data_IF_916293857636
#
_entry.id   IF_916293857636
#
_cell.length_a   1.000
_cell.length_b   1.000
_cell.length_c   1.000
_cell.angle_alpha   90.00
_cell.angle_beta   90.00
_cell.angle_gamma   90.00
#
_symmetry.space_group_name_H-M   'P 1'
#
loop_
_entity.id
_entity.type
_entity.pdbx_description
1 polymer ?
#
# COMPACT_ATOMS: atom_id res chain seq x y z
N UNK A 1 -12.55 -20.00 -19.01
CA UNK A 1 -13.23 -18.49 -18.64
C UNK A 1 -14.57 -18.72 -17.50
N UNK A 2 -15.36 -19.47 -17.99
CA UNK A 2 -16.35 -19.78 -17.41
C UNK A 2 -16.20 -20.56 -15.58
N UNK A 3 -15.30 -21.82 -16.14
CA UNK A 3 -14.78 -22.31 -14.80
C UNK A 3 -13.82 -21.65 -13.75
N UNK A 4 -13.71 -20.43 -14.33
CA UNK A 4 -12.81 -19.58 -12.99
C UNK A 4 -13.82 -18.79 -12.72
N UNK A 5 -15.07 -18.32 -13.22
CA UNK A 5 -16.17 -17.50 -12.40
C UNK A 5 -17.04 -18.89 -11.15
N UNK A 6 -17.07 -20.06 -11.49
CA UNK A 6 -17.51 -20.56 -11.19
C UNK A 6 -16.79 -21.17 -9.92
N UNK A 7 -15.65 -21.69 -10.07
CA UNK A 7 -14.62 -21.39 -9.19
C UNK A 7 -14.51 -20.46 -7.92
N UNK A 8 -14.93 -19.11 -8.08
CA UNK A 8 -15.25 -18.00 -7.48
C UNK A 8 -16.47 -17.74 -6.65
N UNK A 9 -17.11 -18.22 -7.02
CA UNK A 9 -18.31 -18.08 -7.02
C UNK A 9 -18.66 -18.21 -5.62
N UNK A 10 -18.36 -19.23 -4.51
CA UNK A 10 -18.16 -19.48 -3.36
C UNK A 10 -17.73 -18.33 -2.56
N UNK A 11 -16.53 -18.24 -2.20
CA UNK A 11 -15.80 -16.75 -2.01
C UNK A 11 -16.47 -15.84 -1.81
N UNK A 12 -16.93 -15.07 -3.54
CA UNK A 12 -17.48 -14.08 -3.66
C UNK A 12 -18.97 -14.18 -2.77
N UNK A 13 -19.65 -15.42 -2.81
CA UNK A 13 -20.98 -14.95 -1.96
C UNK A 13 -20.67 -15.11 -0.56
N UNK A 14 -19.73 -15.64 -0.10
CA UNK A 14 -19.24 -15.47 1.67
C UNK A 14 -19.03 -13.90 2.18
N UNK A 15 -18.37 -13.11 1.23
CA UNK A 15 -17.92 -11.89 1.18
C UNK A 15 -19.13 -10.99 0.93
N UNK A 16 -19.96 -11.47 0.23
CA UNK A 16 -21.69 -10.73 -0.11
C UNK A 16 -22.14 -10.93 1.32
N UNK A 17 -22.23 -12.17 1.85
CA UNK A 17 -22.83 -12.77 3.31
C UNK A 17 -22.08 -11.54 4.18
N UNK A 18 -20.73 -11.55 4.30
CA UNK A 18 -20.17 -10.51 5.54
C UNK A 18 -20.74 -9.17 5.22
N UNK A 19 -20.74 -8.70 4.16
CA UNK A 19 -20.95 -7.27 4.12
C UNK A 19 -22.55 -6.93 4.50
N UNK A 20 -23.38 -8.03 4.30
CA UNK A 20 -24.89 -7.77 4.49
C UNK A 20 -24.84 -7.88 5.70
N UNK A 21 -24.52 -9.01 6.66
CA UNK A 21 -24.39 -8.88 8.22
C UNK A 21 -23.78 -7.39 8.56
N UNK A 22 -22.73 -7.04 8.39
CA UNK A 22 -21.89 -6.05 9.09
C UNK A 22 -23.05 -4.79 8.84
N UNK A 23 -23.64 -4.50 7.91
CA UNK A 23 -24.14 -3.56 7.70
C UNK A 23 -25.81 -3.40 8.19
N UNK A 24 -26.48 -4.95 8.20
CA UNK A 24 -27.40 -5.41 9.04
C UNK A 24 -27.57 -4.99 10.63
N UNK A 25 -26.07 -4.96 10.69
CA UNK A 25 -25.34 -4.63 12.71
C UNK A 25 -25.43 -3.22 12.89
N UNK A 26 -24.95 -2.48 11.57
CA UNK A 26 -24.77 -1.14 11.82
C UNK A 26 -26.07 -0.20 12.32
N UNK A 27 -27.08 -1.08 10.66
CA UNK A 27 -27.99 -0.64 11.21
C UNK A 27 -28.98 -0.85 12.78
N UNK A 28 -28.88 -1.87 12.97
CA UNK A 28 -29.74 -2.51 14.13
C UNK A 28 -28.86 -1.32 15.49
N UNK A 29 -27.68 -0.92 15.20
CA UNK A 29 -27.41 -0.02 16.46
C UNK A 29 -27.65 1.54 16.30
N UNK A 30 -28.08 1.89 14.92
CA UNK A 30 -28.28 3.65 14.55
C UNK A 30 -29.74 3.43 14.87
N UNK A 31 -30.65 3.37 15.54
CA UNK A 31 -32.12 3.25 16.85
C UNK A 31 -33.00 3.79 14.97
N UNK A 32 -32.86 2.46 14.15
CA UNK A 32 -34.69 2.81 13.43
C UNK A 32 -34.26 4.00 11.97
N UNK A 33 -33.67 5.03 12.61
CA UNK A 33 -33.81 6.00 11.75
C UNK A 33 -32.62 5.37 10.48
N UNK A 34 -33.49 5.28 9.47
CA UNK A 34 -32.72 4.84 8.04
C UNK A 34 -32.00 6.25 7.00
N UNK A 35 -31.12 6.25 7.90
CA UNK A 35 -29.98 7.00 7.35
C UNK A 35 -29.59 7.09 5.97
N UNK A 36 -29.71 7.66 4.84
CA UNK A 36 -30.21 8.01 3.62
C UNK A 36 -28.40 7.21 2.96
N UNK A 37 -27.44 7.53 4.03
CA UNK A 37 -25.91 7.43 3.74
C UNK A 37 -25.71 5.92 4.08
N UNK A 38 -26.25 5.05 4.89
CA UNK A 38 -26.09 3.44 4.62
C UNK A 38 -27.00 3.41 3.43
N UNK A 39 -27.73 3.64 3.28
CA UNK A 39 -28.29 2.28 1.83
C UNK A 39 -27.48 2.82 0.87
N UNK A 40 -26.90 3.98 0.71
CA UNK A 40 -25.82 4.01 -0.50
C UNK A 40 -24.71 3.99 -0.30
N UNK A 41 -24.02 3.25 1.19
CA UNK A 41 -22.91 2.69 1.26
C UNK A 41 -22.98 1.42 0.95
N UNK A 42 -24.23 0.39 1.54
CA UNK A 42 -24.86 -0.74 1.33
C UNK A 42 -24.62 -0.97 -0.55
N UNK A 43 -25.34 -0.41 -1.49
CA UNK A 43 -25.64 -0.96 -2.64
C UNK A 43 -24.21 -0.38 -3.21
N UNK A 44 -23.89 0.80 -2.50
CA UNK A 44 -22.01 0.84 -3.29
C UNK A 44 -21.09 -0.41 -3.14
N UNK A 45 -20.91 -0.61 -1.82
CA UNK A 45 -20.02 -2.16 -1.89
C UNK A 45 -20.44 -2.95 -2.13
N UNK A 46 -21.70 -3.78 -2.14
CA UNK A 46 -22.25 -4.79 -3.27
C UNK A 46 -21.89 -4.35 -4.64
N UNK A 47 -22.50 -3.13 -5.09
CA UNK A 47 -22.32 -3.32 -6.20
C UNK A 47 -20.73 -3.08 -6.89
N UNK A 48 -20.37 -2.70 -5.83
CA UNK A 48 -18.54 -1.92 -6.48
C UNK A 48 -17.93 -3.84 -6.68
N UNK A 49 -17.91 -4.39 -5.45
CA UNK A 49 -17.23 -5.55 -5.14
C UNK A 49 -17.15 -6.82 -6.09
N UNK A 50 -18.94 -6.49 -6.27
CA UNK A 50 -19.44 -7.74 -6.93
C UNK A 50 -19.62 -8.01 -8.44
N UNK A 51 -20.25 -6.38 -8.88
CA UNK A 51 -19.33 -6.37 -10.31
C UNK A 51 -18.36 -6.19 -10.76
N UNK A 52 -17.47 -5.48 -9.81
CA UNK A 52 -16.33 -5.47 -10.47
C UNK A 52 -15.26 -7.02 -10.45
N UNK A 53 -15.76 -7.66 -9.55
CA UNK A 53 -15.28 -9.29 -9.52
C UNK A 53 -15.65 -10.24 -10.52
N UNK A 54 -17.18 -9.69 -11.10
CA UNK A 54 -17.51 -10.45 -12.49
C UNK A 54 -16.64 -9.73 -13.82
N UNK A 55 -16.60 -8.39 -13.78
CA UNK A 55 -15.90 -7.96 -14.55
C UNK A 55 -14.67 -8.36 -15.74
N UNK A 56 -13.57 -8.21 -13.83
CA UNK A 56 -12.37 -9.01 -14.00
C UNK A 56 -12.39 -10.41 -14.75
N UNK A 57 -13.00 -11.21 -13.99
CA UNK A 57 -13.43 -12.64 -14.72
C UNK A 57 -13.56 -12.99 -16.31
N UNK A 58 -14.27 -11.84 -16.56
CA UNK A 58 -14.30 -11.96 -17.97
C UNK A 58 -13.33 -11.26 -19.21
N UNK A 59 -12.63 -10.31 -18.25
CA UNK A 59 -11.59 -9.34 -19.01
C UNK A 59 -10.34 -10.04 -18.66
N UNK A 60 -9.64 -10.27 -17.71
CA UNK A 60 -8.15 -10.94 -17.20
C UNK A 60 -8.52 -12.30 -17.10
N UNK A 61 -7.51 -13.36 -17.90
CA UNK A 61 -7.05 -14.40 -17.69
C UNK A 61 -6.55 -14.75 -16.54
N UNK A 62 -5.75 -13.58 -15.78
CA UNK A 62 -5.13 -13.55 -14.73
C UNK A 62 -5.06 -14.40 -13.53
N UNK A 63 -5.20 -14.33 -12.54
CA UNK A 63 -5.50 -13.75 -11.32
C UNK A 63 -6.24 -13.75 -10.61
N UNK A 64 -7.84 -13.96 -10.88
CA UNK A 64 -8.53 -13.36 -10.21
C UNK A 64 -8.95 -13.31 -8.48
N UNK A 65 -8.34 -14.28 -8.16
CA UNK A 65 -7.94 -14.34 -6.44
C UNK A 65 -8.18 -12.99 -5.55
N UNK A 66 -6.72 -11.82 -6.25
CA UNK A 66 -6.17 -10.85 -5.77
C UNK A 66 -7.03 -10.13 -5.92
N UNK A 67 -7.89 -9.63 -6.28
CA UNK A 67 -9.29 -8.91 -5.94
C UNK A 67 -10.01 -8.90 -5.32
N UNK A 68 -10.23 -10.40 -5.11
CA UNK A 68 -11.33 -10.70 -4.36
C UNK A 68 -10.46 -10.42 -2.70
N UNK A 69 -9.57 -10.84 -2.03
CA UNK A 69 -9.15 -10.76 -1.19
C UNK A 69 -8.20 -9.63 -1.12
N UNK A 70 -8.22 -8.19 -1.80
CA UNK A 70 -8.61 -6.26 -1.80
C UNK A 70 -9.84 -6.52 -1.72
N UNK A 71 -11.00 -6.99 -2.13
CA UNK A 71 -11.97 -6.52 -2.07
C UNK A 71 -12.44 -7.12 -0.77
N UNK A 72 -12.01 -7.97 -0.03
CA UNK A 72 -12.60 -8.29 1.58
C UNK A 72 -11.48 -7.06 2.14
N UNK A 73 -10.81 -6.84 2.20
CA UNK A 73 -9.72 -5.78 2.97
C UNK A 73 -10.63 -4.76 2.92
N UNK A 74 -10.78 -3.91 1.73
CA UNK A 74 -12.05 -2.57 1.11
C UNK A 74 -13.21 -3.07 2.05
N UNK A 75 -13.51 -3.86 2.12
CA UNK A 75 -15.22 -4.05 2.90
C UNK A 75 -15.13 -3.47 4.23
N UNK A 76 -13.89 -4.50 5.05
CA UNK A 76 -13.40 -3.94 6.24
C UNK A 76 -13.21 -2.68 6.62
N UNK A 77 -12.40 -1.82 5.73
CA UNK A 77 -11.62 -0.70 5.88
C UNK A 77 -13.03 0.49 6.02
N UNK A 78 -14.35 0.10 4.93
CA UNK A 78 -15.14 0.96 4.67
C UNK A 78 -16.10 1.16 5.93
N UNK A 79 -16.55 -0.34 6.48
CA UNK A 79 -17.19 -0.57 7.00
C UNK A 79 -16.75 0.15 8.61
N UNK A 80 -15.11 -0.17 8.87
CA UNK A 80 -14.99 0.80 9.98
C UNK A 80 -15.01 2.27 9.68
N UNK A 81 -14.15 2.67 8.69
CA UNK A 81 -14.59 4.50 8.36
C UNK A 81 -15.83 5.18 8.79
N UNK A 82 -16.59 3.96 8.11
CA UNK A 82 -18.42 4.48 7.90
C UNK A 82 -18.59 4.77 9.40
N UNK A 83 -18.43 3.67 10.53
CA UNK A 83 -18.69 3.67 11.84
C UNK A 83 -18.02 4.88 12.29
N UNK A 84 -16.52 5.29 12.06
CA UNK A 84 -15.71 6.09 12.85
C UNK A 84 -16.78 7.83 12.68
N UNK A 85 -16.92 8.08 11.22
CA UNK A 85 -17.75 8.82 10.36
C UNK A 85 -18.18 8.76 9.02
N UNK A 86 -19.73 8.98 8.71
CA UNK A 86 -20.32 8.81 7.83
C UNK A 86 -20.20 9.21 7.04
N UNK A 87 -19.44 10.54 7.19
CA UNK A 87 -18.89 11.31 5.91
C UNK A 87 -17.44 11.18 5.11
N UNK A 88 -16.85 10.29 6.08
CA UNK A 88 -15.31 9.60 5.53
C UNK A 88 -15.92 8.47 4.81
N UNK A 89 -16.57 7.80 5.37
CA UNK A 89 -17.20 6.32 4.88
C UNK A 89 -17.73 6.46 3.24
N UNK A 90 -18.25 7.57 3.09
CA UNK A 90 -18.98 7.98 1.72
C UNK A 90 -17.48 8.51 0.80
N UNK A 91 -17.20 9.35 1.27
CA UNK A 91 -15.73 9.42 0.53
C UNK A 91 -14.74 8.42 0.01
N UNK A 92 -14.66 7.72 1.51
CA UNK A 92 -13.79 6.38 1.33
C UNK A 92 -14.34 5.61 -0.20
N UNK A 93 -15.92 5.30 -0.49
CA UNK A 93 -16.15 4.95 -1.09
C UNK A 93 -15.92 5.53 -3.22
N UNK A 94 -15.83 6.82 -2.45
CA UNK A 94 -15.42 7.14 -4.47
C UNK A 94 -14.15 7.58 -4.09
N UNK A 95 -13.50 7.33 -3.68
CA UNK A 95 -12.18 6.88 -3.76
C UNK A 95 -11.90 5.59 -4.20
N UNK A 96 -12.47 4.30 -3.43
CA UNK A 96 -12.61 3.09 -4.41
C UNK A 96 -13.05 2.95 -5.56
N UNK A 97 -13.92 3.80 -6.23
CA UNK A 97 -14.73 4.01 -7.07
C UNK A 97 -13.77 4.46 -8.11
N UNK A 98 -13.10 5.31 -7.86
CA UNK A 98 -12.18 5.93 -8.71
C UNK A 98 -11.07 5.73 -8.56
N UNK A 99 -10.68 4.42 -7.86
CA UNK A 99 -9.44 3.54 -7.71
C UNK A 99 -9.71 2.27 -8.57
N UNK A 100 -11.09 1.52 -8.47
CA UNK A 100 -11.11 0.59 -9.45
C UNK A 100 -11.49 1.22 -10.74
N UNK A 101 -11.93 2.29 -11.67
CA UNK A 101 -11.46 2.91 -12.93
C UNK A 101 -9.86 2.41 -13.00
N UNK A 102 -8.90 3.75 -12.23
CA UNK A 102 -7.42 3.59 -12.26
C UNK A 102 -6.89 2.15 -12.22
N UNK A 103 -7.81 0.76 -11.85
CA UNK A 103 -6.86 -0.46 -11.90
C UNK A 103 -7.52 -0.77 -13.27
N UNK A 104 -8.30 -0.78 -13.49
CA UNK A 104 -9.09 -0.96 -15.04
C UNK A 104 -8.11 -0.22 -16.33
N UNK A 105 -7.60 1.38 -16.11
CA UNK A 105 -7.15 2.08 -17.09
C UNK A 105 -5.37 1.38 -16.39
N UNK A 106 -4.74 1.65 -15.89
CA UNK A 106 -3.72 0.86 -15.37
C UNK A 106 -3.46 -0.52 -16.23
N UNK A 107 -4.63 -1.50 -15.81
CA UNK A 107 -4.34 -3.08 -16.50
C UNK A 107 -4.39 -2.50 -18.24
N UNK A 108 -5.36 -1.98 -19.39
CA UNK A 108 -5.23 -2.12 -19.76
C UNK A 108 -4.03 -1.04 -21.12
N UNK A 109 -3.51 0.18 -19.81
CA UNK A 109 -2.20 0.54 -20.16
C UNK A 109 -0.89 -0.06 -20.52
N UNK A 110 -0.94 -0.31 -19.71
CA UNK A 110 0.45 -1.97 -19.15
C UNK A 110 0.23 -3.10 -20.03
N UNK A 111 -0.97 -4.27 -20.00
CA UNK A 111 -1.22 -4.79 -21.13
C UNK A 111 -0.79 -4.38 -23.19
N UNK A 112 -1.65 -3.04 -23.32
CA UNK A 112 -0.67 -2.47 -24.07
C UNK A 112 0.41 -1.86 -24.54
N UNK A 113 1.34 -1.41 -23.82
CA UNK A 113 2.26 -1.12 -24.03
C UNK A 113 3.73 -2.19 -23.78
N UNK A 114 4.38 -2.14 -24.71
CA UNK A 114 5.54 -3.48 -25.70
C UNK A 114 6.84 -2.70 -24.72
N UNK A 115 6.95 -1.32 -24.56
CA UNK A 115 8.71 -0.69 -24.12
C UNK A 115 8.87 -0.38 -22.76
N UNK A 116 7.84 -0.76 -22.02
CA UNK A 116 8.23 -0.50 -20.25
C UNK A 116 9.13 -0.36 -20.18
N UNK A 117 10.07 -1.67 -20.50
CA UNK A 117 11.06 -2.06 -19.50
C UNK A 117 12.47 -1.31 -19.96
N UNK A 118 12.19 -0.18 -21.27
CA UNK A 118 13.23 0.47 -22.03
C UNK A 118 13.13 2.26 -21.53
N UNK A 119 11.86 2.30 -20.58
CA UNK A 119 11.89 3.99 -20.20
C UNK A 119 12.92 3.86 -18.77
N UNK A 120 13.66 3.50 -18.85
CA UNK A 120 14.25 3.90 -17.62
C UNK A 120 14.62 5.25 -17.27
N UNK A 121 15.20 5.96 -18.37
CA UNK A 121 15.06 7.99 -17.85
C UNK A 121 13.46 8.32 -17.81
N UNK A 122 12.98 7.80 -18.23
CA UNK A 122 11.41 8.41 -18.06
C UNK A 122 11.15 8.06 -16.54
N UNK A 123 11.25 6.93 -15.96
CA UNK A 123 11.22 6.92 -14.67
C UNK A 123 11.72 7.42 -13.75
N UNK A 124 13.24 7.69 -13.65
CA UNK A 124 14.09 8.34 -13.06
C UNK A 124 13.31 9.51 -13.51
N UNK A 125 13.09 10.79 -14.28
CA UNK A 125 13.29 11.90 -14.67
C UNK A 125 11.82 12.26 -13.93
N UNK A 126 10.76 11.51 -14.16
CA UNK A 126 9.15 11.84 -13.49
C UNK A 126 9.61 11.51 -11.96
N UNK A 127 10.17 10.48 -11.73
CA UNK A 127 10.41 10.70 -9.99
C UNK A 127 11.09 11.89 -9.56
N UNK A 128 12.20 12.55 -10.17
CA UNK A 128 12.73 13.60 -9.43
C UNK A 128 11.67 14.92 -9.95
N UNK A 129 11.01 14.68 -10.53
CA UNK A 129 10.15 16.18 -11.39
C UNK A 129 9.40 16.07 -9.78
N UNK A 130 8.69 14.73 -9.87
CA UNK A 130 7.57 14.71 -8.40
C UNK A 130 8.25 14.97 -7.27
N UNK A 131 9.64 14.61 -6.76
CA UNK A 131 10.00 14.81 -5.83
C UNK A 131 10.23 16.43 -5.52
N UNK A 132 10.81 17.00 -6.56
CA UNK A 132 10.94 18.50 -6.85
C UNK A 132 9.34 19.03 -6.68
N UNK A 133 8.54 18.69 -7.32
CA UNK A 133 7.42 19.54 -7.34
C UNK A 133 7.24 19.71 -5.49
N UNK A 134 7.13 18.02 -4.76
CA UNK A 134 6.30 17.85 -3.61
C UNK A 134 7.03 19.16 -2.75
N UNK A 135 8.64 19.19 -2.93
CA UNK A 135 9.24 20.20 -2.30
C UNK A 135 9.03 21.76 -2.21
N UNK A 136 8.58 22.15 -3.63
CA UNK A 136 8.44 23.29 -3.90
C UNK A 136 6.85 24.07 -3.69
N UNK A 137 5.67 22.73 -3.80
CA UNK A 137 4.93 23.02 -3.82
C UNK A 137 3.94 22.47 -2.44
N UNK A 138 4.60 21.62 -1.70
CA UNK A 138 3.84 21.35 -0.13
C UNK A 138 3.95 22.24 1.27
N UNK A 139 3.06 22.64 1.15
CA UNK A 139 2.56 23.79 2.48
C UNK A 139 3.76 22.91 4.13
N UNK A 140 4.20 23.46 4.54
CA UNK A 140 4.56 22.68 5.55
C UNK A 140 3.39 22.67 6.99
N UNK A 141 2.72 21.00 7.19
CA UNK A 141 1.51 20.75 7.50
C UNK A 141 2.25 19.42 8.76
N UNK A 142 2.35 20.66 9.88
CA UNK A 142 2.67 19.52 10.87
C UNK A 142 3.90 19.40 11.18
N UNK A 143 4.73 20.40 10.54
CA UNK A 143 6.48 19.57 10.63
C UNK A 143 6.93 19.03 9.32
N UNK A 144 5.74 18.35 8.23
CA UNK A 144 6.28 17.31 6.93
C UNK A 144 5.88 18.33 5.64
N UNK A 145 6.58 18.15 4.71
CA UNK A 145 6.32 18.81 4.00
C UNK A 145 6.04 17.61 2.74
N UNK A 146 4.59 17.42 2.80
CA UNK A 146 4.71 15.87 2.17
C UNK A 146 2.97 15.74 0.79
N UNK A 147 2.14 16.74 1.60
CA UNK A 147 0.81 17.06 0.79
C UNK A 147 0.78 18.08 0.01
N UNK A 148 0.21 18.11 -1.36
CA UNK A 148 0.12 19.05 -1.74
C UNK A 148 -1.57 18.89 -1.55
N UNK A 149 -1.64 20.30 -1.28
CA UNK A 149 -3.19 20.43 -1.22
C UNK A 149 -3.81 21.33 -2.53
N UNK A 150 -4.52 20.44 -3.17
CA UNK A 150 -5.34 21.24 -4.84
C UNK A 150 -6.36 21.84 -4.09
N UNK A 151 -7.47 21.68 -3.54
CA UNK A 151 -8.16 22.28 -3.08
C UNK A 151 -9.19 21.93 -2.12
N UNK A 152 -10.11 22.62 -0.74
CA UNK A 152 -10.34 22.45 -0.08
C UNK A 152 -10.79 21.16 0.74
N UNK A 153 -10.25 20.29 1.14
CA UNK A 153 -10.23 19.08 1.89
C UNK A 153 -9.70 17.58 0.53
N UNK A 154 -8.92 18.35 -0.33
CA UNK A 154 -8.48 17.56 -1.40
C UNK A 154 -6.79 17.55 -1.25
N UNK A 155 -6.14 16.41 -1.00
CA UNK A 155 -4.91 16.68 -0.77
C UNK A 155 -3.96 15.45 -1.24
N UNK A 156 -3.19 15.71 -2.28
CA UNK A 156 -2.35 14.79 -2.84
C UNK A 156 -0.66 14.83 -2.39
N UNK A 157 -0.23 13.32 -1.97
CA UNK A 157 0.89 12.49 -1.57
C UNK A 157 1.69 12.04 -2.73
N UNK A 158 2.35 13.28 -3.40
CA UNK A 158 3.27 12.72 -4.79
C UNK A 158 4.10 11.44 -4.05
N UNK A 159 4.06 11.60 -3.19
CA UNK A 159 5.80 10.01 -2.57
C UNK A 159 4.90 8.89 -2.82
N UNK A 160 3.71 9.33 -2.89
CA UNK A 160 2.66 7.59 -3.34
C UNK A 160 2.53 7.14 -4.76
N UNK A 161 2.72 7.98 -5.77
CA UNK A 161 2.79 7.50 -7.10
C UNK A 161 4.88 7.91 -7.31
N UNK A 162 5.24 7.87 -6.29
CA UNK A 162 6.73 7.99 -6.69
C UNK A 162 7.22 6.83 -6.41
N UNK A 163 6.58 5.56 -5.38
CA UNK A 163 6.91 4.63 -5.30
C UNK A 163 6.91 3.65 -6.16
N UNK A 164 5.65 3.53 -7.21
CA UNK A 164 5.32 2.71 -8.79
C UNK A 164 6.59 3.37 -9.30
N UNK A 165 6.46 4.86 -9.78
CA UNK A 165 7.53 4.84 -10.52
C UNK A 165 9.31 4.02 -10.17
N UNK A 166 10.08 4.15 -8.80
CA UNK A 166 10.52 3.51 -7.88
C UNK A 166 10.74 1.76 -8.45
N UNK A 167 9.79 0.98 -8.32
CA UNK A 167 9.49 -0.35 -9.24
C UNK A 167 9.71 -0.55 -9.96
N UNK A 168 8.68 0.39 -11.40
CA UNK A 168 9.03 0.59 -12.66
C UNK A 168 10.94 0.86 -12.98
N UNK A 169 11.11 1.57 -12.64
CA UNK A 169 12.76 2.21 -12.39
C UNK A 169 13.35 0.51 -11.85
N UNK A 170 13.66 0.49 -11.18
CA UNK A 170 14.19 -0.96 -10.80
C UNK A 170 13.99 -1.96 -11.80
N UNK A 171 13.10 -2.48 -11.97
CA UNK A 171 12.55 -3.30 -13.48
C UNK A 171 13.05 -3.01 -14.32
N UNK A 172 13.14 -1.97 -14.98
CA UNK A 172 13.78 -1.30 -15.82
C UNK A 172 15.54 -1.80 -15.82
N UNK A 173 15.90 -1.31 -14.47
CA UNK A 173 17.37 -0.81 -14.82
C UNK A 173 17.58 -2.46 -14.99
N UNK A 174 17.57 -4.06 -14.65
CA UNK A 174 17.64 -4.66 -14.20
C UNK A 174 17.26 -5.56 -15.23
N UNK A 175 16.08 -4.97 -15.98
CA UNK A 175 16.08 -5.59 -17.25
C UNK A 175 17.12 -5.68 -18.26
N UNK A 176 17.26 -4.30 -18.67
CA UNK A 176 18.03 -3.29 -19.56
C UNK A 176 18.49 -2.44 -19.49
N UNK A 177 18.90 -1.63 -18.70
CA UNK A 177 19.84 -0.49 -18.27
C UNK A 177 21.11 -0.90 -17.96
N UNK A 178 21.08 -2.10 -16.69
CA UNK A 178 22.24 -2.55 -16.37
C UNK A 178 23.28 -3.11 -17.41
N UNK A 179 22.38 -3.80 -18.58
CA UNK A 179 23.45 -4.61 -19.59
C UNK A 179 24.14 -3.35 -20.56
N UNK A 180 23.31 -2.19 -20.88
CA UNK A 180 23.73 -1.36 -21.38
C UNK A 180 24.95 -0.64 -21.00
N UNK A 181 24.91 -0.55 -19.76
CA UNK A 181 26.41 -0.12 -18.60
C UNK A 181 27.32 -0.91 -18.56
N UNK A 182 27.26 -2.08 -18.91
CA UNK A 182 27.91 -3.25 -18.86
C UNK A 182 28.89 -3.51 -20.03
N UNK A 183 28.10 -2.86 -21.14
CA UNK A 183 28.55 -2.97 -22.71
C UNK A 183 29.49 -1.52 -22.87
N UNK A 184 28.87 -0.79 -22.26
CA UNK A 184 30.07 0.89 -21.85
C UNK A 184 31.04 0.68 -21.17
N UNK A 185 31.05 -0.57 -20.65
CA UNK A 185 32.65 -1.31 -19.83
C UNK A 185 32.53 -0.40 -18.23
N UNK A 186 31.43 0.03 -17.91
CA UNK A 186 31.17 0.19 -16.89
C UNK A 186 30.96 -0.83 -15.54
N UNK A 187 32.17 -0.51 -14.67
CA UNK A 187 32.30 -1.78 -13.80
C UNK A 187 31.12 -2.07 -12.27
N UNK A 188 30.94 -0.97 -12.23
CA UNK A 188 30.48 -0.67 -11.05
C UNK A 188 28.50 -0.50 -11.19
N UNK A 189 28.59 -1.00 -12.14
CA UNK A 189 26.83 -1.24 -12.37
C UNK A 189 25.33 -0.86 -11.09
N UNK A 190 25.51 -2.09 -9.86
CA UNK A 190 25.06 -2.36 -8.83
C UNK A 190 25.38 -0.78 -7.55
N UNK A 191 25.73 0.02 -7.75
CA UNK A 191 26.48 1.02 -7.22
C UNK A 191 25.86 2.45 -7.74
N UNK A 192 25.65 2.29 -9.16
CA UNK A 192 24.73 3.50 -9.83
C UNK A 192 23.34 3.37 -9.56
N UNK A 193 22.32 2.13 -9.54
CA UNK A 193 20.98 2.09 -9.20
C UNK A 193 21.32 2.91 -7.16
N UNK A 194 22.30 1.59 -7.05
CA UNK A 194 22.26 2.37 -5.08
C UNK A 194 22.40 3.74 -4.66
N UNK A 195 22.76 4.77 -5.88
CA UNK A 195 23.39 5.58 -5.74
C UNK A 195 21.97 7.01 -5.92
N UNK A 196 21.36 6.24 -6.89
CA UNK A 196 19.84 6.46 -7.61
C UNK A 196 18.91 6.65 -6.00
N UNK A 197 18.89 5.45 -6.00
CA UNK A 197 17.51 5.06 -4.94
C UNK A 197 17.76 6.11 -3.79
N UNK A 198 19.34 6.07 -3.07
CA UNK A 198 19.80 6.88 -1.82
C UNK A 198 19.51 8.36 -1.86
N UNK A 199 19.74 9.13 -3.17
CA UNK A 199 19.41 10.57 -3.45
C UNK A 199 17.97 10.25 -3.17
N UNK A 200 17.03 9.51 -4.07
CA UNK A 200 15.39 9.64 -3.28
C UNK A 200 15.01 9.66 -2.29
N UNK A 201 16.10 8.85 -1.17
CA UNK A 201 16.19 9.00 0.13
C UNK A 201 16.11 9.80 1.08
N UNK A 202 17.06 10.40 0.56
CA UNK A 202 17.70 12.01 0.60
C UNK A 202 16.65 12.70 0.45
N UNK A 203 16.04 13.05 -0.68
CA UNK A 203 14.80 14.12 -0.43
C UNK A 203 13.51 13.36 0.16
N UNK A 204 13.11 12.36 0.68
CA UNK A 204 12.30 11.88 1.37
C UNK A 204 12.50 12.43 2.99
N UNK A 205 14.08 12.69 3.26
CA UNK A 205 14.23 12.87 4.46
C UNK A 205 14.37 14.62 4.83
N UNK A 206 14.07 14.75 3.37
CA UNK A 206 13.71 16.68 3.42
C UNK A 206 12.66 16.90 3.97
N UNK A 207 11.88 15.65 2.91
CA UNK A 207 9.92 16.01 3.18
C UNK A 207 9.83 15.19 4.67
N UNK A 208 10.59 14.74 5.48
CA UNK A 208 10.06 14.14 6.45
C UNK A 208 9.63 12.88 6.58
N UNK A 209 9.37 12.24 5.28
CA UNK A 209 8.62 10.99 5.10
C UNK A 209 9.26 10.21 5.19
N UNK A 210 9.57 9.03 5.99
CA UNK A 210 10.51 8.74 6.79
C UNK A 210 10.06 7.03 6.36
N UNK A 211 8.61 7.44 6.29
CA UNK A 211 8.23 5.94 6.07
C UNK A 211 7.77 5.40 4.71
N UNK A 212 7.61 6.02 3.78
CA UNK A 212 8.44 6.15 2.37
C UNK A 212 9.69 5.75 2.25
N UNK A 213 10.42 6.51 2.83
CA UNK A 213 11.98 5.96 2.53
C UNK A 213 12.16 4.60 3.21
N UNK A 214 11.89 4.14 4.40
CA UNK A 214 11.96 2.66 4.65
C UNK A 214 11.17 1.91 3.41
N UNK A 215 10.24 2.21 2.46
CA UNK A 215 9.75 1.27 1.40
C UNK A 215 10.64 1.26 0.64
N UNK A 216 11.60 2.55 0.32
CA UNK A 216 12.33 2.29 -0.95
C UNK A 216 13.47 1.42 -0.30
N UNK A 217 13.82 1.97 0.50
CA UNK A 217 15.25 1.00 0.87
C UNK A 217 14.66 -0.66 0.91
N UNK A 218 13.73 -0.69 1.34
CA UNK A 218 13.17 -2.29 1.62
C UNK A 218 13.04 -2.79 0.11
N UNK A 219 12.51 -2.24 -0.60
CA UNK A 219 12.22 -2.54 -2.09
C UNK A 219 13.38 -2.72 -2.76
N UNK A 220 14.17 -1.70 -2.33
CA UNK A 220 15.85 -1.98 -3.12
C UNK A 220 16.44 -3.10 -2.91
N UNK A 221 16.46 -3.05 -1.43
CA UNK A 221 17.37 -3.85 -0.81
C UNK A 221 17.09 -5.65 -1.24
N UNK A 222 15.85 -5.73 -0.83
CA UNK A 222 15.21 -7.01 -0.86
C UNK A 222 15.39 -7.28 -2.70
N UNK A 223 15.07 -6.68 -3.71
CA UNK A 223 15.28 -6.97 -4.98
C UNK A 223 16.80 -6.80 -5.36
N UNK A 224 18.19 -6.52 -4.67
CA UNK A 224 19.24 -6.19 -4.86
C UNK A 224 19.90 -7.72 -4.34
N UNK A 225 19.21 -8.02 -3.12
CA UNK A 225 19.58 -9.38 -2.91
C UNK A 225 19.83 -10.67 -4.18
N UNK A 226 18.54 -10.18 -4.65
CA UNK A 226 18.00 -11.48 -5.58
C UNK A 226 18.38 -11.00 -7.10
N UNK A 227 18.46 -9.95 -6.97
CA UNK A 227 19.09 -9.97 -8.87
C UNK A 227 20.37 -9.62 -9.17
N UNK A 228 21.13 -9.36 -8.28
CA UNK A 228 22.22 -8.21 -8.27
C UNK A 228 23.49 -9.44 -7.85
N UNK A 229 24.31 -9.60 -8.38
CA UNK A 229 25.28 -10.88 -8.43
C UNK A 229 26.37 -10.26 -7.60
N UNK A 230 26.29 -8.51 -7.49
CA UNK A 230 27.84 -7.97 -6.61
C UNK A 230 27.61 -8.01 -5.13
N UNK A 231 27.68 -9.00 -4.58
CA UNK A 231 27.26 -9.15 -2.92
C UNK A 231 28.15 -8.17 -2.01
N UNK A 232 29.17 -7.51 -2.46
CA UNK A 232 29.97 -6.26 -1.84
C UNK A 232 29.02 -5.53 -1.80
N UNK A 233 28.34 -4.97 -3.06
CA UNK A 233 27.07 -3.79 -2.95
C UNK A 233 25.97 -4.31 -1.92
N UNK A 234 25.90 -5.50 -1.86
CA UNK A 234 24.32 -5.61 -0.75
C UNK A 234 25.21 -5.25 1.01
N UNK A 235 26.20 -5.52 1.00
CA UNK A 235 26.70 -5.69 2.23
C UNK A 235 26.89 -3.66 2.52
N UNK A 236 27.59 -3.22 1.39
CA UNK A 236 27.77 -1.79 1.58
C UNK A 236 26.25 -0.96 1.45
N UNK A 237 25.29 -1.28 0.58
CA UNK A 237 23.85 -0.70 0.98
C UNK A 237 23.22 -1.22 1.96
N UNK A 238 23.82 -2.68 3.73
CA UNK A 238 22.95 -2.46 4.56
C UNK A 238 23.91 -2.12 5.39
N UNK A 239 24.73 -1.34 5.12
CA UNK A 239 26.09 -0.64 5.91
C UNK A 239 25.54 0.91 6.00
N UNK A 240 25.06 1.71 4.71
CA UNK A 240 24.11 2.52 4.18
C UNK A 240 23.33 2.84 5.05
N UNK A 241 22.44 1.91 5.15
CA UNK A 241 20.66 1.82 5.90
C UNK A 241 21.23 1.89 7.33
N UNK A 242 22.24 0.94 7.68
CA UNK A 242 22.33 1.03 9.36
C UNK A 242 22.96 2.34 9.93
N UNK A 243 23.83 3.18 8.71
CA UNK A 243 24.26 4.44 9.26
C UNK A 243 23.68 5.46 8.89
N UNK A 244 22.75 5.56 8.25
CA UNK A 244 21.30 6.48 7.17
C UNK A 244 20.68 6.71 8.98
N UNK A 245 20.51 5.25 9.23
CA UNK A 245 19.28 5.37 10.86
C UNK A 245 19.86 5.97 12.19
N UNK A 246 20.93 5.66 11.79
CA UNK A 246 21.84 6.39 13.49
C UNK A 246 21.79 7.49 12.97
N UNK A 247 22.28 8.33 11.83
CA UNK A 247 22.22 9.26 11.48
C UNK A 247 21.18 10.23 11.68
N UNK A 248 20.33 9.59 10.68
CA UNK A 248 18.85 10.09 11.11
C UNK A 248 18.40 10.04 12.46
N UNK A 249 18.75 9.68 13.45
CA UNK A 249 18.28 9.51 14.88
C UNK A 249 18.86 10.57 15.51
N UNK A 250 20.37 10.98 15.14
CA UNK A 250 20.95 12.00 15.57
C UNK A 250 20.14 14.22 14.95
N UNK A 251 20.29 13.58 13.66
CA UNK A 251 20.08 14.91 13.10
C UNK A 251 18.67 15.43 12.80
N UNK A 252 17.44 14.44 12.85
CA UNK A 252 16.25 14.64 13.07
C UNK A 252 15.68 14.53 14.64
N UNK A 253 14.70 15.63 14.68
CA UNK A 253 14.66 15.70 16.20
C UNK A 253 13.07 14.91 15.97
N UNK A 254 12.23 14.63 14.94
CA UNK A 254 10.83 14.14 14.96
C UNK A 254 11.23 12.80 15.15
N UNK A 255 12.42 12.06 14.29
CA UNK A 255 12.85 10.48 14.49
C UNK A 255 13.48 10.15 16.03
N UNK A 256 14.04 10.91 16.77
CA UNK A 256 14.13 10.76 18.07
C UNK A 256 13.15 10.63 18.95
N UNK A 257 11.99 11.66 18.63
CA UNK A 257 10.58 11.91 19.04
C UNK A 257 10.20 10.37 19.12
N UNK A 258 9.83 9.68 17.50
CA UNK A 258 8.91 8.39 17.67
C UNK A 258 9.95 7.56 18.29
N UNK A 259 11.30 7.48 18.31
CA UNK A 259 11.89 6.26 19.03
C UNK A 259 11.84 6.33 20.04
N UNK A 260 12.11 7.81 21.01
CA UNK A 260 11.31 8.02 22.42
C UNK A 260 10.36 7.42 22.89
N UNK A 261 8.57 7.86 22.18
CA UNK A 261 7.88 7.18 22.53
C UNK A 261 7.76 5.80 21.94
N UNK A 262 8.45 5.20 21.35
CA UNK A 262 8.14 4.13 20.92
C UNK A 262 9.13 2.92 22.19
N UNK A 263 9.82 3.55 23.21
CA UNK A 263 10.62 3.25 24.00
C UNK A 263 10.13 3.42 25.07
N UNK A 264 9.43 4.24 25.43
CA UNK A 264 9.13 5.21 26.67
C UNK A 264 7.52 5.45 26.90
N UNK A 265 6.08 4.83 25.85
CA UNK A 265 4.82 5.75 26.04
C UNK A 265 4.27 6.24 27.22
N UNK A 266 4.97 5.75 28.16
CA UNK A 266 4.00 5.25 29.42
C UNK A 266 3.71 6.56 30.52
N UNK A 267 5.19 7.47 30.06
CA UNK A 267 4.98 8.60 31.25
C UNK A 267 3.90 9.60 31.24
N UNK A 268 3.98 10.10 32.17
CA UNK A 268 2.37 10.89 32.40
C UNK A 268 2.13 12.01 31.73
N UNK A 269 3.30 12.54 30.90
CA UNK A 269 3.81 13.86 30.53
C UNK A 269 3.27 13.28 28.90
N UNK A 270 4.00 11.76 28.22
CA UNK A 270 4.05 11.42 27.04
C UNK A 270 2.64 11.06 26.41
N UNK A 271 1.72 10.66 27.53
CA UNK A 271 0.45 10.06 27.57
C UNK A 271 -0.25 10.87 27.05
N UNK A 272 -0.45 11.81 27.45
CA UNK A 272 -1.28 13.22 27.48
C UNK A 272 -1.16 13.85 25.76
N UNK A 273 -0.06 14.13 26.24
CA UNK A 273 0.91 14.53 24.36
C UNK A 273 1.16 13.87 23.20
N UNK A 274 2.67 13.81 23.39
CA UNK A 274 3.24 12.89 22.35
C UNK A 274 2.79 11.54 21.76
N UNK A 275 2.64 10.45 23.18
CA UNK A 275 2.45 9.22 23.13
C UNK A 275 0.89 9.11 22.72
N UNK A 276 0.13 9.87 22.73
CA UNK A 276 -1.64 9.92 23.18
C UNK A 276 -2.09 8.55 22.16
N UNK A 277 -1.50 9.01 20.75
CA UNK A 277 -2.22 7.95 19.22
C UNK A 277 -2.09 6.80 19.72
N UNK A 278 -0.58 6.55 20.05
CA UNK A 278 -0.20 4.55 20.86
C UNK A 278 -0.39 4.25 21.58
N UNK A 279 -0.69 5.22 22.94
CA UNK A 279 -1.37 4.91 23.89
C UNK A 279 -2.86 3.97 23.78
N UNK A 280 -3.18 5.01 23.03
CA UNK A 280 -5.31 5.22 22.47
C UNK A 280 -5.29 3.58 21.62
N UNK A 281 -4.42 3.20 20.67
CA UNK A 281 -4.28 2.53 20.05
C UNK A 281 -4.01 0.73 21.18
N UNK A 282 -3.20 0.77 21.73
CA UNK A 282 -3.02 -0.38 22.68
C UNK A 282 -3.82 -0.89 23.46
N UNK A 283 -4.53 0.58 24.00
CA UNK A 283 -5.96 0.26 24.43
C UNK A 283 -7.23 -0.16 24.16
N UNK A 284 -7.38 0.37 22.65
CA UNK A 284 -8.58 -0.29 21.76
C UNK A 284 -8.36 -1.43 21.76
N UNK A 285 -7.02 -1.89 21.44
CA UNK A 285 -6.92 -3.56 20.51
C UNK A 285 -6.80 -4.24 21.87
N UNK A 286 -6.40 -3.85 23.02
CA UNK A 286 -6.88 -4.22 24.48
C UNK A 286 -8.17 -4.45 25.20
N UNK A 287 -8.89 -3.23 24.80
CA UNK A 287 -10.32 -3.20 25.13
C UNK A 287 -10.81 -4.12 24.05
N UNK A 288 -11.08 -4.75 22.87
CA UNK A 288 -11.48 -5.72 21.76
C UNK A 288 -11.49 -7.14 22.41
N UNK A 289 -10.63 -7.36 23.46
CA UNK A 289 -10.50 -8.88 24.04
C UNK A 289 -9.98 -9.72 22.25
N UNK A 290 -10.39 -11.05 22.31
CA UNK A 290 -10.44 -11.55 21.23
C UNK A 290 -11.75 -11.61 20.88
N UNK A 291 -12.98 -11.46 21.19
CA UNK A 291 -14.19 -11.06 20.01
C UNK A 291 -14.43 -9.97 19.35
N UNK A 292 -13.81 -8.80 20.03
CA UNK A 292 -14.32 -7.56 19.93
C UNK A 292 -15.31 -7.12 20.67
N UNK A 293 -15.95 -5.28 21.13
CA UNK A 293 -16.79 -5.08 21.53
C UNK A 293 -18.33 -5.31 20.99
N UNK A 294 -17.98 -5.57 19.53
CA UNK A 294 -19.08 -5.73 18.57
C UNK A 294 -19.23 -4.23 18.01
N UNK A 295 -19.18 -4.46 16.65
CA UNK A 295 -19.41 -3.42 15.57
C UNK A 295 -20.76 -2.85 15.87
N UNK A 296 -20.06 -1.05 16.54
CA UNK A 296 -21.01 -0.45 16.63
C UNK A 296 -20.85 0.14 18.65
N UNK A 297 -20.57 -1.01 19.23
CA UNK A 297 -20.89 -0.79 20.51
C UNK A 297 -19.44 -0.40 21.13
N UNK A 298 -18.21 -0.48 20.61
CA UNK A 298 -16.70 0.47 20.75
C UNK A 298 -16.69 1.52 21.06
N UNK A 299 -15.88 2.69 21.40
CA UNK A 299 -15.54 4.04 21.66
C UNK A 299 -14.61 3.90 20.30
N UNK A 300 -14.12 3.59 19.27
CA UNK A 300 -12.77 3.93 18.29
C UNK A 300 -12.49 4.70 17.93
N UNK A 301 -13.58 6.06 18.74
CA UNK A 301 -13.72 7.82 17.72
C UNK A 301 -12.88 8.30 18.85
N UNK A 302 -12.53 7.55 20.32
CA UNK A 302 -11.66 7.83 21.01
C UNK A 302 -9.48 8.22 20.74
N UNK A 303 -9.82 6.98 19.90
CA UNK A 303 -8.75 6.59 18.97
C UNK A 303 -7.93 7.96 17.87
N UNK A 304 -7.36 8.68 18.27
CA UNK A 304 -6.50 9.62 17.59
C UNK A 304 -6.14 9.23 16.07
N UNK A 305 -6.73 9.74 14.92
CA UNK A 305 -6.87 9.47 13.44
C UNK A 305 -6.81 7.88 13.38
N UNK A 306 -8.03 7.35 13.93
CA UNK A 306 -8.53 5.92 14.12
C UNK A 306 -8.78 5.77 12.84
N UNK A 307 -9.03 6.78 11.51
CA UNK A 307 -9.57 5.97 10.20
C UNK A 307 -8.55 6.12 9.26
N UNK A 308 -7.47 6.49 9.72
CA UNK A 308 -5.78 6.18 8.66
C UNK A 308 -4.75 5.26 9.35
N UNK A 309 -4.45 6.16 10.23
CA UNK A 309 -2.83 5.69 10.41
C UNK A 309 -2.91 4.22 11.65
N UNK A 310 -3.99 4.48 12.53
CA UNK A 310 -4.17 2.98 13.17
C UNK A 310 -5.78 2.97 13.60
N UNK A 311 -5.83 2.13 11.93
CA UNK A 311 -7.53 1.80 11.71
C UNK A 311 -7.52 0.26 12.44
N UNK A 312 -5.91 -0.15 12.25
CA UNK A 312 -6.24 -1.53 12.74
C UNK A 312 -6.83 -1.52 14.09
N UNK A 313 -6.35 -0.79 15.30
CA UNK A 313 -6.99 -0.74 16.75
C UNK A 313 -8.36 -0.52 16.52
N UNK A 314 -9.10 0.52 15.78
CA UNK A 314 -10.18 0.82 15.69
C UNK A 314 -10.97 -0.76 15.49
N UNK A 315 -10.29 -1.70 14.22
CA UNK A 315 -11.17 -2.74 13.81
C UNK A 315 -10.55 -3.51 14.88
N UNK A 316 -9.77 -4.09 15.54
CA UNK A 316 -9.22 -5.09 16.78
C UNK A 316 -10.33 -4.25 17.91
N UNK A 317 -10.90 -3.55 18.24
CA UNK A 317 -11.50 -2.89 19.30
C UNK A 317 -12.93 -3.17 19.23
N UNK A 318 -13.55 -2.99 17.63
CA UNK A 318 -14.87 -3.69 17.90
C UNK A 318 -15.12 -5.00 17.15
N UNK A 319 -13.89 -5.62 16.62
CA UNK A 319 -14.43 -6.72 15.85
C UNK A 319 -13.14 -7.91 16.30
N UNK A 320 -12.43 -7.49 17.03
CA UNK A 320 -11.59 -8.42 18.26
C UNK A 320 -10.03 -8.34 17.58
N UNK A 321 -9.10 -9.06 18.19
CA UNK A 321 -7.73 -9.40 17.97
C UNK A 321 -8.18 -10.70 16.97
N UNK A 322 -9.18 -11.92 16.96
CA UNK A 322 -8.98 -12.55 15.76
C UNK A 322 -9.22 -12.52 14.21
N UNK A 323 -10.36 -10.63 14.38
CA UNK A 323 -10.20 -10.03 12.96
C UNK A 323 -8.77 -9.30 13.00
N UNK A 324 -8.28 -9.57 13.58
CA UNK A 324 -6.57 -8.28 13.52
C UNK A 324 -5.92 -9.77 12.83
N UNK A 325 -5.81 -10.82 13.07
CA UNK A 325 -5.18 -11.92 12.81
C UNK A 325 -5.67 -12.30 11.17
N UNK A 326 -7.09 -12.38 11.01
CA UNK A 326 -7.49 -12.38 9.96
C UNK A 326 -7.24 -11.27 8.58
N UNK A 327 -6.80 -10.54 9.27
CA UNK A 327 -6.37 -8.86 7.85
C UNK A 327 -4.96 -9.20 7.93
N UNK A 328 -4.04 -9.33 8.78
CA UNK A 328 -2.79 -9.98 8.75
C UNK A 328 -2.54 -11.61 7.85
N UNK A 329 -3.32 -12.46 7.79
CA UNK A 329 -3.53 -13.57 7.21
C UNK A 329 -3.89 -13.24 5.49
N UNK A 330 -5.06 -11.76 5.35
CA UNK A 330 -5.39 -11.83 4.31
C UNK A 330 -3.98 -11.02 3.33
N UNK A 331 -3.28 -10.07 3.79
CA UNK A 331 -2.41 -9.86 3.15
C UNK A 331 -1.20 -10.68 3.38
N UNK A 332 -0.82 -11.75 3.66
CA UNK A 332 -0.14 -13.15 3.59
C UNK A 332 -0.43 -13.72 2.47
N UNK A 333 -1.81 -14.04 2.38
CA UNK A 333 -2.57 -14.50 0.92
C UNK A 333 -2.80 -13.70 -0.10
N UNK A 334 -2.41 -12.74 0.26
CA UNK A 334 -2.22 -11.20 -1.20
C UNK A 334 -0.75 -11.37 -1.22
N UNK A 335 0.85 -11.29 -0.73
CA UNK A 335 2.25 -11.55 -0.83
C UNK A 335 2.26 -12.74 -1.65
N UNK A 336 1.76 -13.99 -1.14
CA UNK A 336 1.40 -15.05 -1.47
C UNK A 336 1.51 -15.18 -2.70
N UNK A 337 0.10 -14.81 -3.46
CA UNK A 337 -0.43 -15.19 -4.56
C UNK A 337 0.56 -13.98 -5.18
N UNK A 338 1.10 -12.69 -4.81
CA UNK A 338 1.85 -12.30 -5.68
C UNK A 338 3.35 -12.36 -5.92
N UNK A 339 3.96 -13.16 -4.54
CA UNK A 339 5.39 -14.36 -5.35
C UNK A 339 5.11 -15.28 -6.18
N UNK A 340 3.69 -15.90 -6.14
CA UNK A 340 3.40 -16.93 -6.95
C UNK A 340 3.69 -16.94 -8.21
N UNK A 341 3.16 -15.90 -8.66
CA UNK A 341 3.11 -14.76 -9.91
C UNK A 341 4.39 -14.31 -9.96
N UNK A 342 5.19 -13.83 -9.79
CA UNK A 342 6.27 -13.41 -9.87
C UNK A 342 7.33 -14.88 -10.15
N UNK A 343 7.26 -16.26 -9.57
CA UNK A 343 7.68 -17.32 -9.68
C UNK A 343 7.30 -18.07 -10.85
N UNK A 344 6.54 -17.70 -11.57
CA UNK A 344 5.15 -18.46 -12.55
C UNK A 344 6.09 -17.46 -14.30
N UNK A 345 6.06 -16.38 -13.80
CA UNK A 345 6.43 -15.32 -15.05
C UNK A 345 7.72 -15.00 -15.50
N UNK A 346 7.62 -15.82 -16.85
CA UNK A 346 8.94 -16.02 -17.43
C UNK A 346 9.69 -14.35 -17.98
N UNK A 347 9.02 -13.71 -18.52
CA UNK A 347 9.63 -12.40 -18.66
C UNK A 347 9.78 -11.55 -17.19
N UNK A 348 11.61 -11.41 -17.47
CA UNK A 348 12.27 -10.56 -16.05
C UNK A 348 11.81 -9.68 -15.82
N UNK A 349 11.11 -8.54 -16.85
CA UNK A 349 10.81 -6.98 -16.25
C UNK A 349 9.43 -7.40 -15.27
N UNK A 350 8.29 -8.32 -15.76
CA UNK A 350 6.94 -8.71 -15.43
C UNK A 350 7.44 -9.18 -14.11
N UNK A 351 8.24 -10.10 -13.63
CA UNK A 351 8.63 -10.49 -12.22
C UNK A 351 9.11 -10.45 -11.44
N UNK A 352 10.17 -8.90 -11.58
CA UNK A 352 10.44 -7.90 -10.78
C UNK A 352 9.70 -6.89 -10.70
N UNK A 353 8.54 -6.74 -11.22
CA UNK A 353 7.39 -5.41 -11.37
C UNK A 353 6.09 -6.79 -9.97
N UNK A 354 6.01 -8.06 -10.38
CA UNK A 354 5.16 -8.43 -9.52
C UNK A 354 6.04 -8.80 -8.10
N UNK A 355 6.98 -9.16 -8.07
CA UNK A 355 7.99 -9.05 -6.59
C UNK A 355 8.24 -7.77 -5.92
N UNK A 356 8.21 -6.77 -6.81
CA UNK A 356 8.46 -5.36 -6.34
C UNK A 356 6.75 -4.77 -5.44
N UNK A 357 6.00 -5.51 -6.15
CA UNK A 357 4.36 -4.89 -5.52
C UNK A 357 4.45 -6.11 -4.45
N UNK A 358 4.77 -7.23 -4.32
CA UNK A 358 4.64 -8.21 -3.35
C UNK A 358 5.17 -7.77 -2.12
N UNK A 359 6.39 -7.37 -2.31
CA UNK A 359 7.64 -6.34 -1.44
C UNK A 359 6.85 -5.41 -0.67
N UNK A 360 6.29 -4.40 -1.52
CA UNK A 360 6.02 -3.12 -1.49
C UNK A 360 4.38 -2.91 0.10
N UNK A 361 3.62 -4.06 -0.51
CA UNK A 361 2.14 -4.21 0.24
C UNK A 361 2.75 -5.39 1.61
N UNK A 362 3.86 -6.17 1.43
CA UNK A 362 4.50 -6.57 2.40
C UNK A 362 5.01 -5.56 3.77
N UNK A 363 5.82 -4.75 3.25
CA UNK A 363 6.56 -3.53 3.95
C UNK A 363 5.75 -2.55 4.59
N UNK A 364 4.92 -2.52 3.64
CA UNK A 364 3.47 -1.53 3.89
C UNK A 364 2.75 -1.71 4.92
N UNK A 365 2.24 -2.93 4.66
CA UNK A 365 1.82 -3.39 5.94
C UNK A 365 2.26 -3.88 7.35
N UNK A 366 3.62 -4.12 7.34
CA UNK A 366 4.35 -4.71 8.69
C UNK A 366 4.76 -3.01 9.09
N UNK A 367 5.31 -1.88 8.62
CA UNK A 367 5.38 -1.19 9.04
C UNK A 367 4.50 -0.06 9.54
N UNK A 368 2.95 -0.43 8.88
CA UNK A 368 1.67 -0.25 9.47
C UNK A 368 1.48 -0.83 11.02
N UNK A 369 1.36 -1.97 10.68
CA UNK A 369 0.17 -2.72 11.92
C UNK A 369 1.68 -2.80 13.09
N UNK A 370 3.07 -3.25 12.54
CA UNK A 370 4.14 -2.99 13.37
C UNK A 370 4.09 -1.73 14.30
N UNK A 371 4.00 -0.70 13.27
CA UNK A 371 3.77 0.59 14.23
C UNK A 371 2.68 0.64 15.50
N UNK A 372 1.51 0.15 15.21
CA UNK A 372 0.29 0.63 15.83
C UNK A 372 0.59 -0.68 16.92
N UNK A 373 0.92 -2.12 17.04
CA UNK A 373 1.07 -2.88 18.27
C UNK A 373 2.47 -2.85 19.13
N UNK A 374 2.88 -1.46 18.73
CA UNK A 374 4.57 -1.01 19.21
C UNK A 374 5.34 -1.87 18.83
N UNK A 375 5.68 -2.72 17.56
CA UNK A 375 7.03 -3.55 17.14
C UNK A 375 7.47 -3.02 16.85
N UNK A 376 7.61 -1.83 16.20
CA UNK A 376 8.34 -0.50 15.75
C UNK A 376 8.32 0.56 16.20
N UNK A 377 9.14 1.61 16.07
CA UNK A 377 8.63 3.02 16.10
C UNK A 377 6.81 2.96 14.93
N UNK A 378 6.36 3.97 15.38
CA UNK A 378 5.07 4.37 14.57
C UNK A 378 5.80 5.65 13.02
N UNK A 379 5.27 4.99 12.00
CA UNK A 379 5.96 5.73 10.54
C UNK A 379 4.56 6.71 10.35
N UNK A 380 3.54 5.92 10.40
CA UNK A 380 2.20 7.33 9.80
C UNK A 380 1.76 6.73 8.49
N UNK A 381 1.92 5.53 8.10
CA UNK A 381 1.74 5.16 6.99
C UNK A 381 0.51 4.66 7.17
N UNK A 382 -0.47 4.53 6.18
CA UNK A 382 -1.75 3.88 5.64
C UNK A 382 -1.74 2.26 5.61
N UNK A 383 -2.78 1.75 5.63
CA UNK A 383 -2.77 0.18 5.52
C UNK A 383 -3.55 0.11 4.43
N UNK A 384 -2.40 -0.62 3.22
CA UNK A 384 -3.01 -0.33 2.40
C UNK A 384 -4.37 -0.84 1.89
N UNK A 385 -5.52 -0.70 0.98
CA UNK A 385 -6.89 -0.66 0.70
C UNK A 385 -7.74 -0.97 2.06
N UNK A 386 -7.34 -0.33 3.59
CA UNK A 386 -7.95 -0.35 4.80
C UNK A 386 -8.24 1.15 5.06
N UNK A 387 -7.04 1.43 5.00
CA UNK A 387 -7.04 2.87 5.65
C UNK A 387 -7.59 3.99 4.83
N UNK A 388 -8.54 4.84 5.27
CA UNK A 388 -8.65 6.30 4.67
C UNK A 388 -8.00 6.89 4.29
N UNK A 389 -7.47 7.40 3.17
CA UNK A 389 -6.60 8.35 2.40
C UNK A 389 -6.67 8.01 0.55
N UNK A 390 -7.41 9.34 0.02
CA UNK A 390 -7.37 8.66 -1.91
C UNK A 390 -6.39 8.88 -2.42
N UNK A 391 -5.01 9.14 -2.00
CA UNK A 391 -4.03 8.88 -3.12
C UNK A 391 -3.25 7.35 -3.09
N UNK A 392 -3.25 7.12 -1.51
CA UNK A 392 -2.82 5.60 -0.89
C UNK A 392 -3.58 4.55 -1.62
N UNK A 393 -5.10 5.40 -1.80
CA UNK A 393 -6.13 4.36 -2.26
C UNK A 393 -5.53 4.11 -3.65
N UNK A 394 -5.61 5.15 -4.30
CA UNK A 394 -5.21 5.18 -6.03
C UNK A 394 -4.38 4.38 -6.12
N UNK A 395 -3.15 4.55 -5.52
CA UNK A 395 -1.33 3.92 -5.47
C UNK A 395 -1.98 2.86 -5.83
N UNK A 396 -2.17 2.17 -4.38
CA UNK A 396 -2.42 0.96 -4.29
C UNK A 396 -3.36 -0.09 -5.39
N UNK A 397 -4.53 0.97 -5.79
CA UNK A 397 -5.35 0.43 -7.11
C UNK A 397 -4.39 0.28 -8.47
N UNK A 398 -3.13 1.09 -9.08
CA UNK A 398 -2.60 1.20 -9.60
C UNK A 398 -1.17 -0.11 -9.52
N UNK A 399 -0.78 -0.15 -8.19
CA UNK A 399 -0.02 -1.35 -8.01
C UNK A 399 -0.78 -3.14 -8.30
N UNK A 400 -2.14 -2.85 -8.01
CA UNK A 400 -2.92 -4.00 -8.21
C UNK A 400 -3.17 -4.20 -9.56
N UNK A 401 -3.20 -3.34 -10.43
CA UNK A 401 -3.54 -3.36 -11.76
C UNK A 401 -2.14 -3.93 -12.35
N UNK A 402 -1.29 -3.52 -12.10
CA UNK A 402 0.12 -4.14 -12.50
C UNK A 402 0.54 -5.21 -12.20
N UNK A 403 -0.13 -5.76 -10.91
CA UNK A 403 -0.03 -7.24 -10.45
C UNK A 403 -1.11 -8.30 -11.23
N UNK A 404 -1.91 -7.29 -11.54
CA UNK A 404 -2.88 -8.29 -12.22
C UNK A 404 -2.38 -8.59 -13.74
N UNK A 405 -1.90 -7.43 -14.29
CA UNK A 405 -1.24 -7.92 -15.75
C UNK A 405 0.15 -8.73 -15.45
N UNK A 406 0.77 -9.08 -14.82
CA UNK A 406 1.98 -9.46 -14.45
C UNK A 406 1.40 -11.13 -13.91
N UNK A 407 -0.05 -11.37 -13.56
CA UNK A 407 -0.53 -12.51 -13.46
C UNK A 407 -1.35 -13.67 -15.09
N UNK A 408 -0.87 -12.30 -15.95
CA UNK A 408 -1.20 -13.18 -17.03
C UNK A 408 0.02 -13.59 -18.08
N UNK A 409 -0.29 -14.60 -19.12
CA UNK A 409 0.97 -14.64 -20.37
C UNK A 409 0.30 -14.37 -21.16
N UNK A 410 2.07 -13.72 -21.02
CA UNK A 410 2.95 -12.42 -21.63
C UNK A 410 3.54 -12.62 -23.09
N UNK A 411 3.47 -13.95 -23.43
CA UNK A 411 4.15 -14.42 -24.41
C UNK A 411 3.73 -13.77 -25.95
N UNK A 412 2.42 -13.21 -25.82
CA UNK A 412 2.10 -12.79 -27.51
C UNK A 412 2.81 -11.16 -27.52
N UNK A 413 3.71 -10.64 -26.66
CA UNK A 413 3.92 -9.33 -26.30
C UNK A 413 5.22 -9.68 -27.63
N UNK A 414 5.85 -10.78 -27.25
CA UNK A 414 7.54 -10.89 -27.63
C UNK A 414 7.71 -11.64 -28.83
N UNK A 415 6.48 -12.55 -29.09
CA UNK A 415 6.36 -13.11 -30.16
C UNK A 415 6.33 -12.38 -31.32
N UNK A 416 5.71 -11.12 -31.78
CA UNK A 416 6.12 -10.57 -32.73
C UNK A 416 7.34 -9.36 -32.90
N UNK A 417 7.86 -9.60 -31.82
CA UNK A 417 9.19 -8.64 -31.99
C UNK A 417 10.35 -9.48 -32.95
N UNK A 418 10.21 -10.42 -32.91
CA UNK A 418 11.35 -11.48 -33.69
C UNK A 418 11.02 -11.50 -34.94
N UNK A 419 10.30 -10.66 -35.64
CA UNK A 419 10.12 -10.82 -36.91
C UNK A 419 10.17 -9.44 -37.85
N UNK A 420 10.85 -8.36 -36.93
CA UNK A 420 11.38 -6.92 -37.67
C UNK A 420 12.41 -6.67 -37.02
N UNK A 421 13.88 -7.21 -36.63
CA UNK A 421 15.00 -7.27 -36.52
C UNK A 421 16.01 -7.86 -37.40
#
# INVERSE_FOLDING_TARGET
MLDNILKQRKPRNLLLIFEILSILLLFSYNNNNVDRYIVILFLGLILIVYISNLVLGKVSSGDNYIFLIVSMLLSLGIITIYRLSPKLGLRQLIWVLAGILVFYLTYFIIRAMRRLQYMTGLYLGLSILFFLLTIILAPDKYGAKNWIEISEGITIQLSEFTKILVIFLIASFYTTFQNRLKKLNYKYTSYYLMGVIYIFVGFLFIQRDLGTAAIFVAIYTLLQYIYDEDRVSILVNIGLMLIGSVVGYFLFSHVRKRVDIWLNPWTADMVVNDARQIVQSLFGISEGGFFGQGIGLGYPKQITLAHSDVIFSAICEEMGILTGIGIIMLYMLLVYRAIKIALNQEYLFYRILALAVAILFTVQAFLNIGGVIKLIPMTGLTLPFISYGGSSMISSFILLGILQVTSEDLSYKYDRGIDNE
#
